data_IF_427648983262
#
_entry.id   IF_427648983262
#
_cell.length_a   1.000
_cell.length_b   1.000
_cell.length_c   1.000
_cell.angle_alpha   90.00
_cell.angle_beta   90.00
_cell.angle_gamma   90.00
#
_symmetry.space_group_name_H-M   'P 1'
#
loop_
_entity.id
_entity.type
_entity.pdbx_description
1 polymer ?
#
# COMPACT_ATOMS: atom_id res chain seq x y z
N UNK A 1 7.05 9.69 14.93
CA UNK A 1 6.56 10.18 13.70
C UNK A 1 7.61 10.47 13.01
N UNK A 2 7.42 10.10 11.79
CA UNK A 2 8.74 10.44 10.62
C UNK A 2 8.67 11.87 9.99
N UNK A 3 9.41 12.58 10.06
CA UNK A 3 9.06 14.28 9.23
C UNK A 3 9.11 13.98 7.93
N UNK A 4 7.97 14.26 7.15
CA UNK A 4 8.06 13.85 5.74
C UNK A 4 6.98 14.06 5.41
N UNK A 5 6.49 14.40 4.16
CA UNK A 5 5.55 14.06 3.47
C UNK A 5 5.37 12.28 2.65
N UNK A 6 4.90 11.59 3.36
CA UNK A 6 4.63 10.14 2.68
C UNK A 6 3.54 9.64 1.60
N UNK A 7 3.54 8.98 0.79
CA UNK A 7 2.69 8.93 -0.41
C UNK A 7 1.39 8.31 0.27
N UNK A 8 1.43 7.35 1.14
CA UNK A 8 0.57 6.36 2.43
C UNK A 8 1.06 6.53 3.74
N UNK A 9 -0.65 5.99 4.13
CA UNK A 9 -0.63 5.76 5.30
C UNK A 9 -1.78 4.75 5.70
N UNK A 10 -1.32 3.73 6.76
CA UNK A 10 -2.53 3.34 7.27
C UNK A 10 -2.73 3.39 8.47
N UNK A 11 -3.97 3.34 9.27
CA UNK A 11 -4.33 3.60 10.26
C UNK A 11 -5.08 2.31 10.91
N UNK A 12 -4.79 1.44 11.58
CA UNK A 12 -5.75 0.68 12.03
C UNK A 12 -6.66 0.89 12.98
N UNK A 13 -7.80 -0.29 13.11
CA UNK A 13 -8.80 0.55 13.93
C UNK A 13 -8.85 -0.35 14.36
N UNK A 14 -9.00 0.07 15.85
CA UNK A 14 -9.23 -0.76 17.23
C UNK A 14 -10.65 -0.84 17.91
N UNK A 15 -11.39 -1.94 17.67
CA UNK A 15 -12.96 -1.88 18.26
C UNK A 15 -13.01 -1.79 19.46
N UNK A 16 -14.26 -0.90 19.65
CA UNK A 16 -14.44 -1.10 21.17
C UNK A 16 -14.54 -2.73 21.40
N UNK A 17 -14.31 -2.97 23.10
CA UNK A 17 -13.88 -3.91 23.88
C UNK A 17 -15.38 -4.57 23.86
N UNK A 18 -15.95 -6.00 23.35
CA UNK A 18 -16.69 -7.08 23.19
C UNK A 18 -17.56 -6.62 21.98
N UNK A 19 -16.86 -5.85 21.02
CA UNK A 19 -17.64 -5.94 19.89
C UNK A 19 -16.90 -6.37 18.37
N UNK A 20 -17.12 -7.01 17.56
CA UNK A 20 -16.74 -7.16 16.52
C UNK A 20 -17.33 -6.26 15.52
N UNK A 21 -16.12 -5.60 14.33
CA UNK A 21 -16.92 -4.87 13.61
C UNK A 21 -16.03 -5.54 12.24
N UNK A 22 -16.69 -5.30 11.17
CA UNK A 22 -15.94 -5.56 9.78
C UNK A 22 -15.47 -4.20 9.13
N UNK A 23 -14.75 -3.64 9.98
CA UNK A 23 -13.51 -2.20 9.64
C UNK A 23 -12.17 -2.45 10.27
N UNK A 24 -11.27 -2.65 8.72
CA UNK A 24 -9.96 -2.97 9.36
C UNK A 24 -9.46 -1.31 9.88
N UNK A 25 -9.53 -0.28 9.04
CA UNK A 25 -9.24 1.07 9.44
C UNK A 25 -9.11 2.00 7.83
N UNK A 26 -8.17 2.89 8.11
CA UNK A 26 -8.37 3.77 7.02
C UNK A 26 -6.84 3.60 6.39
N UNK A 27 -6.88 4.27 4.84
CA UNK A 27 -5.84 4.55 4.21
C UNK A 27 -5.79 5.86 3.49
N UNK A 28 -4.50 6.29 3.72
CA UNK A 28 -4.70 7.93 3.66
C UNK A 28 -3.70 8.09 2.11
N UNK A 29 -3.99 8.89 1.08
CA UNK A 29 -3.13 8.92 -0.20
C UNK A 29 -3.08 10.12 -0.05
N UNK A 30 -1.61 10.50 -0.68
CA UNK A 30 -1.25 11.98 -0.31
C UNK A 30 -1.46 12.40 -2.05
N UNK A 31 -2.28 12.47 -3.06
CA UNK A 31 -2.40 12.34 -3.96
C UNK A 31 -1.10 13.56 -5.08
N UNK A 32 -0.85 14.54 -4.85
CA UNK A 32 0.76 15.36 -5.25
C UNK A 32 1.18 14.56 -4.97
N UNK A 33 1.92 14.00 -3.87
CA UNK A 33 3.33 12.88 -4.25
C UNK A 33 3.25 11.77 -4.73
N UNK A 34 2.14 10.90 -5.21
CA UNK A 34 1.50 9.80 -6.06
C UNK A 34 2.29 10.65 -7.01
N UNK A 35 1.65 10.83 -7.77
CA UNK A 35 1.23 11.57 -8.92
C UNK A 35 3.04 11.81 -9.38
N UNK A 36 3.75 12.88 -8.63
CA UNK A 36 5.11 13.09 -8.53
C UNK A 36 6.12 12.17 -8.54
N UNK A 37 5.75 11.04 -7.40
CA UNK A 37 6.45 9.50 -7.67
C UNK A 37 5.83 8.61 -8.91
N UNK A 38 5.11 8.10 -9.43
CA UNK A 38 4.72 7.53 -10.68
C UNK A 38 5.36 8.48 -11.84
N UNK A 39 5.39 9.70 -12.14
CA UNK A 39 5.86 10.39 -13.19
C UNK A 39 7.48 10.10 -13.10
N UNK A 40 8.08 10.38 -11.99
CA UNK A 40 9.22 9.79 -11.70
C UNK A 40 10.14 8.63 -11.86
N UNK A 41 9.21 7.49 -11.37
CA UNK A 41 9.13 6.05 -11.96
C UNK A 41 8.70 5.82 -13.24
N UNK A 42 8.43 6.64 -13.95
CA UNK A 42 7.69 6.41 -15.67
C UNK A 42 6.54 5.42 -15.56
N UNK A 43 5.91 5.02 -14.04
CA UNK A 43 4.48 4.27 -13.83
C UNK A 43 3.64 5.10 -14.50
N UNK A 44 2.28 4.42 -14.74
CA UNK A 44 1.14 4.61 -15.05
C UNK A 44 0.49 5.65 -13.63
N UNK A 45 0.27 6.80 -13.24
CA UNK A 45 -0.45 7.47 -12.16
C UNK A 45 -1.37 6.51 -11.79
N UNK A 46 -2.59 5.68 -12.51
CA UNK A 46 -3.49 4.53 -11.59
C UNK A 46 -2.62 3.71 -11.11
N UNK A 47 -1.86 2.65 -11.60
CA UNK A 47 -1.23 1.74 -11.46
C UNK A 47 -0.14 1.97 -9.76
N UNK A 48 0.29 3.44 -10.08
CA UNK A 48 1.20 3.47 -8.91
C UNK A 48 0.09 3.84 -7.64
N UNK A 49 -1.21 4.73 -8.03
CA UNK A 49 -2.13 4.37 -7.34
C UNK A 49 -3.26 3.53 -6.70
N UNK A 50 -2.74 1.84 -7.62
CA UNK A 50 -3.35 0.96 -7.41
C UNK A 50 -2.15 0.15 -6.21
N UNK A 51 -0.94 0.53 -6.29
CA UNK A 51 0.12 -0.01 -5.77
C UNK A 51 -0.02 0.60 -4.05
N UNK A 52 -0.34 2.12 -4.36
CA UNK A 52 -0.37 2.54 -2.95
C UNK A 52 -1.60 2.02 -2.07
N UNK A 53 -2.66 2.22 -2.94
CA UNK A 53 -3.93 1.59 -1.98
C UNK A 53 -3.53 -0.19 -1.56
N UNK A 54 -3.16 -0.91 -2.63
CA UNK A 54 -2.65 -1.97 -1.72
C UNK A 54 -2.25 -2.38 -0.95
N UNK A 55 -0.83 -1.36 -0.90
CA UNK A 55 0.11 -2.24 0.18
C UNK A 55 -0.31 -0.85 1.32
N UNK A 56 -1.64 -0.06 1.53
CA UNK A 56 -2.10 0.19 2.57
C UNK A 56 -3.16 -0.23 3.23
N UNK A 57 -3.34 -1.39 2.59
CA UNK A 57 -4.76 -2.10 2.77
C UNK A 57 -4.03 -3.82 3.64
N UNK A 58 -2.67 -3.98 2.96
CA UNK A 58 -2.15 -5.11 3.36
C UNK A 58 -1.39 -4.32 4.73
N UNK A 59 -1.36 -3.50 4.96
CA UNK A 59 -0.18 -2.84 6.28
C UNK A 59 -2.01 -2.89 7.55
N UNK A 60 -3.12 -2.61 7.14
CA UNK A 60 -4.05 -2.79 7.53
C UNK A 60 -5.01 -4.41 8.41
N UNK A 61 -3.95 -5.44 7.01
CA UNK A 61 -4.46 -6.45 7.12
C UNK A 61 -2.98 -7.23 8.35
N UNK A 62 -2.36 -6.44 8.48
CA UNK A 62 -1.33 -7.06 9.56
C UNK A 62 -0.14 -7.28 9.19
N UNK A 63 0.26 -7.30 7.59
CA UNK A 63 1.24 -7.14 6.98
C UNK A 63 2.42 -6.13 7.12
N UNK A 64 3.26 -6.53 7.63
CA UNK A 64 4.93 -5.48 7.45
C UNK A 64 5.97 -5.67 6.81
N UNK A 65 6.63 -4.63 6.73
CA UNK A 65 7.59 -4.63 5.82
C UNK A 65 9.32 -4.25 6.79
N UNK A 66 9.16 -4.54 8.44
CA UNK A 66 10.12 -4.02 9.08
C UNK A 66 11.42 -4.71 8.75
N UNK A 67 11.18 -6.40 8.62
CA UNK A 67 12.03 -7.50 8.13
C UNK A 67 11.96 -7.72 6.91
N UNK A 68 12.87 -8.02 6.06
CA UNK A 68 13.07 -8.61 5.25
C UNK A 68 12.50 -9.69 4.41
N UNK A 69 12.38 -10.33 5.31
CA UNK A 69 11.38 -11.76 5.15
C UNK A 69 9.91 -11.22 5.11
N UNK A 70 9.53 -10.44 5.96
CA UNK A 70 7.88 -9.66 5.82
C UNK A 70 7.86 -9.20 4.80
N UNK A 71 8.80 -8.19 4.80
CA UNK A 71 8.88 -7.40 2.91
C UNK A 71 8.40 -8.82 1.84
N UNK A 72 9.36 -9.79 1.97
CA UNK A 72 9.36 -10.32 0.41
C UNK A 72 8.00 -10.70 0.40
N UNK A 73 7.17 -11.29 1.57
CA UNK A 73 5.73 -11.84 1.40
C UNK A 73 4.89 -10.39 0.96
N UNK A 74 4.85 -9.59 1.76
CA UNK A 74 4.21 -8.23 1.28
C UNK A 74 4.29 -7.81 -0.19
N UNK A 75 5.60 -7.71 -0.95
CA UNK A 75 5.83 -7.57 -2.45
C UNK A 75 5.36 -8.50 -3.17
N UNK A 76 5.57 -9.86 -2.45
CA UNK A 76 4.52 -11.05 -3.43
C UNK A 76 3.50 -10.56 -3.43
N UNK A 77 2.79 -10.52 -2.53
CA UNK A 77 1.45 -10.41 -2.65
C UNK A 77 0.52 -8.71 -3.31
N UNK A 78 1.47 -7.70 -2.76
CA UNK A 78 1.15 -6.78 -3.98
C UNK A 78 1.49 -6.59 -4.98
N UNK A 79 2.51 -7.50 -5.76
CA UNK A 79 2.34 -7.40 -7.48
C UNK A 79 1.57 -8.68 -7.81
N UNK A 80 1.21 -9.85 -7.30
CA UNK A 80 0.09 -10.52 -6.85
C UNK A 80 -1.40 -9.96 -7.31
N UNK A 81 -2.05 -8.87 -6.55
CA UNK A 81 -2.98 -8.19 -6.60
C UNK A 81 -2.89 -7.43 -7.46
N UNK A 82 -1.52 -6.22 -7.72
CA UNK A 82 -1.71 -5.77 -9.35
C UNK A 82 -2.10 -6.50 -10.21
N UNK A 83 -1.33 -7.65 -10.59
CA UNK A 83 -0.96 -8.10 -11.80
C UNK A 83 -3.19 -8.43 -12.08
N UNK A 84 -3.49 -9.38 -11.03
CA UNK A 84 -4.90 -9.68 -11.06
C UNK A 84 -5.81 -8.51 -11.32
N UNK A 85 -5.80 -7.19 -11.07
CA UNK A 85 -6.27 -5.91 -11.41
C UNK A 85 -5.51 -5.74 -13.08
N UNK A 86 -5.05 -6.29 -13.53
CA UNK A 86 -4.60 -6.04 -15.14
C UNK A 86 -3.48 -4.77 -15.23
N UNK A 87 -2.57 -4.70 -14.06
CA UNK A 87 -1.68 -3.38 -13.79
C UNK A 87 -0.41 -4.25 -14.20
N UNK A 88 0.83 -3.75 -14.44
CA UNK A 88 1.71 -4.51 -14.62
C UNK A 88 2.71 -4.75 -12.74
N UNK A 89 3.49 -5.50 -12.81
CA UNK A 89 4.34 -6.08 -11.37
C UNK A 89 4.84 -4.66 -11.28
N UNK A 90 4.59 -4.17 -9.96
CA UNK A 90 5.58 -2.56 -9.47
C UNK A 90 6.77 -2.80 -9.21
N UNK A 91 7.39 -4.13 -8.94
CA UNK A 91 8.91 -4.62 -8.84
C UNK A 91 9.71 -5.28 -9.71
N UNK A 92 8.87 -5.40 -10.80
CA UNK A 92 9.64 -6.20 -12.34
C UNK A 92 10.36 -4.83 -12.85
N UNK A 93 11.46 -4.38 -12.66
CA UNK A 93 12.56 -3.97 -13.46
C UNK A 93 12.13 -4.19 -15.16
N UNK A 94 11.72 -2.92 -15.91
CA UNK A 94 11.28 -3.09 -17.28
C UNK A 94 12.58 -3.48 -18.38
#
# INVERSE_FOLDING_TARGET
GHDGATNVLSFLFEPPPGTELPILGDVVVCAPVVRREAQAQGKSTQAHFAHMVAHGVLHLCGHGHQHDSEAQVMEALEAHILTSQGFADPYSDF
#
